data_IF_492050229012
#
_entry.id   IF_492050229012
#
_cell.length_a   1.000
_cell.length_b   1.000
_cell.length_c   1.000
_cell.angle_alpha   90.00
_cell.angle_beta   90.00
_cell.angle_gamma   90.00
#
_symmetry.space_group_name_H-M   'P 1'
#
loop_
_entity.id
_entity.type
_entity.pdbx_description
1 polymer ?
#
# COMPACT_ATOMS: atom_id res chain seq x y z
N UNK A 1 2.35 -19.25 -2.82
CA UNK A 1 0.90 -19.24 -2.67
C UNK A 1 0.25 -18.80 -1.14
N UNK A 2 -0.02 -17.68 -1.11
CA UNK A 2 -0.67 -17.35 0.18
C UNK A 2 -1.82 -18.02 0.74
N UNK A 3 -2.42 -19.20 1.55
CA UNK A 3 -4.31 -19.00 1.71
C UNK A 3 -4.36 -18.27 2.71
N UNK A 4 -5.24 -17.79 3.14
CA UNK A 4 -6.20 -16.62 3.71
C UNK A 4 -7.13 -17.60 4.15
N UNK A 5 -7.66 -17.68 5.45
CA UNK A 5 -8.84 -18.43 5.54
C UNK A 5 -10.11 -17.18 5.80
N UNK A 6 -10.25 -16.62 5.37
CA UNK A 6 -11.22 -15.82 5.70
C UNK A 6 -12.33 -16.30 6.38
N UNK A 7 -12.38 -15.63 7.85
CA UNK A 7 -13.50 -15.96 8.24
C UNK A 7 -14.73 -15.77 8.08
N UNK A 8 -15.99 -16.76 7.96
CA UNK A 8 -17.28 -15.78 7.39
C UNK A 8 -17.69 -15.00 8.08
N UNK A 9 -17.41 -14.14 9.25
CA UNK A 9 -17.88 -12.87 10.00
C UNK A 9 -16.82 -12.29 9.11
N UNK A 10 -17.10 -11.17 8.15
CA UNK A 10 -16.48 -10.18 8.02
C UNK A 10 -16.60 -9.34 8.88
N UNK A 11 -15.56 -8.56 9.59
CA UNK A 11 -15.62 -7.18 10.29
C UNK A 11 -15.67 -6.05 9.30
N UNK A 12 -16.84 -5.31 9.81
CA UNK A 12 -16.72 -3.95 8.98
C UNK A 12 -15.50 -3.53 9.00
N UNK A 13 -14.73 -2.74 8.11
CA UNK A 13 -13.86 -1.97 8.00
C UNK A 13 -14.03 -0.85 8.53
N UNK A 14 -13.35 -0.51 9.24
CA UNK A 14 -13.10 0.36 10.20
C UNK A 14 -13.40 1.81 9.70
N UNK A 15 -14.55 2.85 10.18
CA UNK A 15 -15.32 4.17 9.60
C UNK A 15 -14.38 4.93 9.06
N UNK A 16 -12.95 4.60 9.77
CA UNK A 16 -11.87 5.88 9.69
C UNK A 16 -10.66 5.82 7.76
N UNK A 17 -11.42 4.73 8.05
CA UNK A 17 -11.02 4.23 6.67
C UNK A 17 -11.41 4.18 5.39
N UNK A 18 -12.96 4.89 5.90
CA UNK A 18 -13.75 5.03 4.66
C UNK A 18 -13.10 6.13 3.27
N UNK A 19 -12.49 7.11 3.97
CA UNK A 19 -11.70 8.03 3.34
C UNK A 19 -10.18 7.57 2.45
N UNK A 20 -10.12 6.77 2.95
CA UNK A 20 -8.41 6.36 2.81
C UNK A 20 -7.83 6.48 1.57
N UNK A 21 -8.72 5.93 0.33
CA UNK A 21 -8.24 6.17 -0.76
C UNK A 21 -10.01 7.03 -1.45
N UNK A 22 -9.23 8.36 -2.22
CA UNK A 22 -9.90 9.03 -2.84
C UNK A 22 -10.77 8.17 -3.71
N UNK A 23 -12.03 9.25 -4.35
CA UNK A 23 -13.17 8.80 -4.93
C UNK A 23 -12.17 8.76 -6.71
N UNK A 24 -12.87 7.74 -7.47
CA UNK A 24 -12.06 7.58 -8.69
C UNK A 24 -10.65 7.01 -9.04
N UNK A 25 -10.23 6.25 -7.78
CA UNK A 25 -9.33 5.94 -7.95
C UNK A 25 -8.97 4.54 -7.80
N UNK A 26 -7.71 3.87 -9.05
CA UNK A 26 -8.10 2.55 -9.36
C UNK A 26 -6.49 1.86 -8.31
N UNK A 27 -7.34 0.56 -7.91
CA UNK A 27 -6.37 -0.20 -7.14
C UNK A 27 -5.13 -0.77 -8.20
N UNK A 28 -3.70 -0.61 -7.94
CA UNK A 28 -3.06 -1.24 -8.85
C UNK A 28 -2.46 -2.54 -8.04
N UNK A 29 -2.06 -2.79 -6.91
CA UNK A 29 -1.45 -4.12 -6.75
C UNK A 29 -1.59 -4.03 -4.77
N UNK A 30 -1.56 -5.90 -4.45
CA UNK A 30 -1.04 -5.66 -3.09
C UNK A 30 0.64 -5.95 -3.07
N UNK A 31 1.44 -5.58 -2.44
CA UNK A 31 3.05 -6.43 -2.23
C UNK A 31 2.41 -6.78 -0.55
N UNK A 32 3.49 -7.92 -0.64
CA UNK A 32 3.39 -8.69 0.29
C UNK A 32 5.09 -8.44 0.81
N UNK A 33 5.26 -7.91 2.04
CA UNK A 33 6.94 -7.82 2.70
C UNK A 33 6.99 -8.68 3.86
N UNK A 34 7.79 -9.47 3.72
CA UNK A 34 8.41 -10.29 5.49
C UNK A 34 9.05 -9.21 6.09
N UNK A 35 8.67 -8.39 6.58
CA UNK A 35 8.69 -7.21 7.64
C UNK A 35 7.86 -7.20 8.67
N UNK A 36 8.39 -6.12 9.66
CA UNK A 36 6.94 -5.92 10.59
C UNK A 36 6.55 -4.23 9.42
N UNK A 37 5.34 -4.36 10.29
CA UNK A 37 4.73 -2.77 9.36
C UNK A 37 5.62 -1.57 9.45
N UNK A 38 5.93 -1.34 10.99
CA UNK A 38 6.55 -0.34 10.95
C UNK A 38 7.57 -0.05 9.96
N UNK A 39 8.28 -0.84 9.74
CA UNK A 39 9.91 -1.34 8.36
C UNK A 39 9.14 -0.45 7.38
N UNK A 40 8.24 -0.93 6.78
CA UNK A 40 7.11 -0.37 5.79
C UNK A 40 6.86 0.84 5.95
N UNK A 41 6.21 1.31 7.16
CA UNK A 41 5.92 2.84 7.25
C UNK A 41 6.76 3.95 7.11
N UNK A 42 8.37 3.14 7.43
CA UNK A 42 9.23 3.83 7.58
C UNK A 42 9.81 4.04 6.04
N UNK A 43 9.60 2.87 5.03
CA UNK A 43 10.13 2.52 4.46
C UNK A 43 9.59 4.44 3.02
N UNK A 44 7.93 3.62 2.95
CA UNK A 44 7.32 4.76 2.49
C UNK A 44 7.71 6.49 3.04
N UNK A 45 7.82 6.46 4.38
CA UNK A 45 8.09 7.94 4.35
C UNK A 45 9.65 8.32 3.83
N UNK A 46 10.45 7.70 3.70
CA UNK A 46 12.03 7.21 3.07
C UNK A 46 11.25 7.65 1.53
N UNK A 47 9.99 7.22 0.68
CA UNK A 47 9.83 7.17 -0.48
C UNK A 47 9.51 8.34 -0.74
N UNK A 48 9.16 9.35 0.35
CA UNK A 48 8.15 10.73 0.83
C UNK A 48 6.61 10.63 0.37
N UNK A 49 6.03 9.65 0.74
CA UNK A 49 4.47 9.14 1.62
C UNK A 49 4.19 9.82 2.92
N UNK A 50 3.55 10.70 2.88
CA UNK A 50 3.15 11.36 4.47
C UNK A 50 1.87 10.60 4.48
N UNK A 51 1.74 9.89 6.38
CA UNK A 51 0.77 9.29 6.50
C UNK A 51 -0.69 10.22 7.08
N UNK A 52 -1.53 9.77 6.19
CA UNK A 52 -2.61 11.23 6.31
C UNK A 52 -3.27 10.16 8.17
N UNK A 53 -3.20 11.26 8.79
CA UNK A 53 -4.22 11.21 10.01
C UNK A 53 -5.23 10.80 10.12
N UNK A 54 -6.19 11.31 9.60
CA UNK A 54 -7.53 10.90 9.71
C UNK A 54 -8.36 9.93 8.92
N UNK A 55 -7.19 9.21 7.88
CA UNK A 55 -7.73 8.58 6.89
C UNK A 55 -6.54 6.99 7.06
N UNK A 56 -5.71 7.32 7.91
CA UNK A 56 -4.25 5.65 7.94
C UNK A 56 -3.81 5.74 6.72
N UNK A 57 -4.38 6.13 5.41
CA UNK A 57 -3.49 6.16 4.54
C UNK A 57 -2.20 6.93 3.95
N UNK A 58 -1.23 6.33 3.32
CA UNK A 58 -0.05 6.99 2.87
C UNK A 58 -0.05 7.77 1.45
N UNK A 59 -0.42 8.82 1.68
CA UNK A 59 -0.48 9.56 0.50
C UNK A 59 1.12 10.19 -0.34
N UNK A 60 1.44 10.41 -1.40
CA UNK A 60 2.46 10.83 -2.22
C UNK A 60 2.54 10.27 -3.53
N UNK A 61 3.94 10.54 -4.23
CA UNK A 61 3.74 10.15 -5.48
C UNK A 61 5.07 8.86 -5.75
N UNK A 62 4.97 7.84 -6.54
CA UNK A 62 6.07 6.94 -6.48
C UNK A 62 6.22 6.92 -7.75
N UNK A 63 7.60 7.14 -8.15
CA UNK A 63 8.33 7.72 -9.79
C UNK A 63 7.43 8.06 -10.88
N UNK A 64 7.20 9.84 -9.89
CA UNK A 64 6.08 10.94 -10.52
C UNK A 64 4.96 10.33 -10.59
N UNK A 65 4.30 9.13 -10.30
CA UNK A 65 2.94 8.37 -9.87
C UNK A 65 2.01 9.28 -8.48
N UNK A 66 0.32 9.44 -8.98
CA UNK A 66 -0.24 9.81 -7.62
C UNK A 66 -0.28 8.61 -6.84
N UNK A 67 0.04 8.13 -5.69
CA UNK A 67 -0.14 6.81 -4.88
C UNK A 67 -0.45 7.29 -3.51
N UNK A 68 -1.25 6.17 -3.49
CA UNK A 68 -2.33 6.14 -1.66
C UNK A 68 -2.00 4.39 -1.35
N UNK A 69 -0.96 4.54 -0.29
CA UNK A 69 -1.13 3.07 0.68
C UNK A 69 -1.43 2.95 1.78
N UNK A 70 -2.24 2.03 2.18
CA UNK A 70 -2.49 1.30 3.10
C UNK A 70 -1.80 0.12 3.45
N UNK A 71 -0.95 0.27 4.97
CA UNK A 71 -0.20 -0.95 4.92
C UNK A 71 -1.18 -1.73 6.40
N UNK A 72 -1.38 -3.06 5.99
CA UNK A 72 -1.82 -3.61 7.02
C UNK A 72 -0.57 -4.53 8.11
N UNK A 73 -1.07 -4.60 9.06
CA UNK A 73 0.09 -4.98 10.22
C UNK A 73 -0.40 -6.31 9.85
N UNK A 74 -0.58 -7.46 9.50
CA UNK A 74 -0.55 -9.14 9.40
C UNK A 74 -0.56 -9.86 10.26
N UNK A 75 1.17 -9.51 10.58
CA UNK A 75 1.52 -10.61 11.76
C UNK A 75 3.13 -9.78 12.10
N UNK A 76 3.84 -9.99 13.35
CA UNK A 76 4.83 -9.41 13.27
C UNK A 76 6.05 -9.52 12.61
N UNK A 77 5.96 -10.18 11.68
CA UNK A 77 7.19 -10.44 10.56
C UNK A 77 6.69 -10.02 9.14
N UNK A 78 5.22 -9.70 9.13
CA UNK A 78 4.28 -10.10 7.94
C UNK A 78 3.37 -9.13 8.05
N UNK A 79 3.78 -7.67 6.51
CA UNK A 79 2.92 -6.81 6.54
C UNK A 79 2.35 -6.50 4.81
N UNK A 80 1.34 -6.43 4.78
CA UNK A 80 0.76 -5.99 3.34
C UNK A 80 0.53 -4.72 3.56
N UNK A 81 1.07 -3.94 1.46
CA UNK A 81 0.71 -2.96 1.18
C UNK A 81 0.04 -2.86 -0.03
N UNK A 82 -1.47 -1.81 0.05
CA UNK A 82 -2.21 -2.06 -0.70
C UNK A 82 -2.20 -0.75 -1.12
N UNK A 83 -1.87 -0.80 -2.66
CA UNK A 83 -1.48 0.43 -3.86
C UNK A 83 -2.62 1.04 -4.33
N UNK A 84 -3.35 2.50 -4.19
CA UNK A 84 -4.12 2.61 -5.05
C UNK A 84 -2.97 3.91 -6.38
N UNK A 85 -4.05 4.29 -7.51
CA UNK A 85 -3.51 5.53 -8.31
C UNK A 85 -4.66 6.07 -8.69
N UNK A 86 -4.60 7.36 -9.42
CA UNK A 86 -5.27 8.25 -10.23
C UNK A 86 -5.36 7.67 -11.51
N UNK A 87 -4.37 7.01 -12.12
CA UNK A 87 -4.06 6.84 -12.86
C UNK A 87 -4.99 5.88 -13.40
N UNK A 88 -5.22 5.88 -14.91
CA UNK A 88 -6.74 4.87 -15.61
C UNK A 88 -6.00 3.51 -15.86
N UNK A 89 -6.48 2.94 -15.63
CA UNK A 89 -6.22 1.05 -16.00
C UNK A 89 -5.37 0.79 -17.26
N UNK A 90 -4.43 0.21 -17.88
CA UNK A 90 -3.68 -0.18 -18.59
C UNK A 90 -2.86 1.14 -19.30
N UNK A 91 -3.07 2.40 -18.42
CA UNK A 91 -1.92 2.94 -18.73
C UNK A 91 -0.54 3.27 -19.07
N UNK A 92 -0.10 3.95 -19.27
CA UNK A 92 1.44 3.82 -19.04
C UNK A 92 1.87 4.81 -17.60
N UNK A 93 1.15 5.31 -16.63
CA UNK A 93 1.51 5.87 -15.73
C UNK A 93 0.97 4.47 -14.79
N UNK A 94 -0.20 3.98 -14.97
CA UNK A 94 -0.52 2.59 -14.09
C UNK A 94 0.63 1.46 -14.13
N UNK A 95 1.88 1.26 -15.45
CA UNK A 95 2.69 0.59 -15.71
C UNK A 95 3.86 1.59 -14.54
N UNK A 96 4.12 2.54 -15.13
CA UNK A 96 5.07 2.89 -14.15
C UNK A 96 4.95 2.58 -12.90
N UNK A 97 3.65 2.95 -12.24
CA UNK A 97 3.26 2.72 -10.83
C UNK A 97 3.68 1.25 -10.12
N UNK A 98 3.60 0.27 -10.99
CA UNK A 98 3.77 -1.23 -11.00
C UNK A 98 5.13 -1.43 -10.84
N UNK A 99 5.79 -1.04 -11.45
CA UNK A 99 7.21 -1.18 -11.58
C UNK A 99 7.83 -0.36 -10.15
N UNK A 100 7.64 0.90 -9.96
CA UNK A 100 8.12 1.25 -8.70
C UNK A 100 7.43 0.34 -7.81
N UNK A 101 6.60 0.06 -7.63
CA UNK A 101 5.85 -1.07 -6.62
C UNK A 101 6.97 -2.00 -6.51
N UNK A 102 7.48 -2.57 -7.31
CA UNK A 102 8.47 -3.76 -7.36
C UNK A 102 9.55 -3.44 -6.72
N UNK A 103 10.30 -2.14 -6.88
CA UNK A 103 11.17 -1.57 -6.57
C UNK A 103 11.31 -1.49 -5.16
N UNK A 104 9.93 -0.74 -4.72
CA UNK A 104 9.17 -0.58 -3.52
C UNK A 104 9.41 -1.68 -2.50
N UNK A 105 8.87 -2.93 -2.90
CA UNK A 105 8.88 -3.94 -2.07
C UNK A 105 10.84 -4.50 -2.15
N UNK A 106 11.50 -4.36 -2.81
CA UNK A 106 12.89 -4.80 -3.02
C UNK A 106 13.73 -4.02 -1.94
N UNK A 107 13.49 -2.67 -2.22
CA UNK A 107 14.04 -1.97 -0.52
C UNK A 107 13.62 -2.16 1.17
N UNK A 108 12.24 -2.21 0.93
CA UNK A 108 11.36 -2.55 2.00
C UNK A 108 12.21 -3.92 2.63
N UNK A 109 12.67 -4.89 1.67
CA UNK A 109 12.96 -6.30 1.92
C UNK A 109 14.21 -6.36 2.54
N UNK A 110 15.39 -5.34 2.09
CA UNK A 110 16.89 -5.09 2.16
C UNK A 110 16.84 -4.09 3.26
N UNK A 111 15.48 -3.83 4.24
CA UNK A 111 15.92 -2.77 5.59
C UNK A 111 15.02 -3.81 6.68
N UNK A 112 15.24 -5.01 6.47
CA UNK A 112 14.68 -5.61 7.75
C UNK A 112 15.44 -7.10 7.39
#
# INVERSE_FOLDING_TARGET
>A
MLWVRLSPEATPAAPALADAVPAGWHFCRTLTVNTPADTVRAALAQRGLIAEAASGAWRGQLDGVAAAALVLDAQPRLAFVHLWTDAAPGSLAMQALHTAARSLRADIEALG
#
